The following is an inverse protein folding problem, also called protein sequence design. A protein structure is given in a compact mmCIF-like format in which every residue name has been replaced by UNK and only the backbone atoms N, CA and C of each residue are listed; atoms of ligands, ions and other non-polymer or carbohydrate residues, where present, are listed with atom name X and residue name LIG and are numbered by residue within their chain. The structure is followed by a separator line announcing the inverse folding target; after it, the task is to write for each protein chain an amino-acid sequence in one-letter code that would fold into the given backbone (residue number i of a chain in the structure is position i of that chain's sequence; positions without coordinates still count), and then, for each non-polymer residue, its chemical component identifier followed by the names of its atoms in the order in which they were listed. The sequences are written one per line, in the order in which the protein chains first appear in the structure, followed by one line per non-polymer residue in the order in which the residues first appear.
data_IF_506717084993
#
_entry.id   IF_506717084993
#
_cell.length_a   1.000
_cell.length_b   1.000
_cell.length_c   1.000
_cell.angle_alpha   90.00
_cell.angle_beta   90.00
_cell.angle_gamma   90.00
#
_symmetry.space_group_name_H-M   'P 1'
#
loop_
_entity.id
_entity.type
_entity.pdbx_description
1 polymer ?
#
# COMPACT_ATOMS: atom_id res chain seq x y z
N UNK A 1 -5.38 15.64 20.27
CA UNK A 1 -4.08 16.16 21.34
C UNK A 1 -3.77 15.63 21.96
N UNK A 2 -2.44 15.01 21.73
CA UNK A 2 -1.63 14.32 22.75
C UNK A 2 -0.56 14.89 23.17
N UNK A 3 -0.44 15.04 24.91
CA UNK A 3 -0.44 15.93 25.86
C UNK A 3 1.56 16.21 25.84
N UNK A 4 2.31 15.18 24.92
CA UNK A 4 3.77 15.18 25.25
C UNK A 4 4.67 15.25 23.43
N UNK A 5 3.84 15.64 22.81
CA UNK A 5 4.56 15.64 21.05
C UNK A 5 5.41 14.86 20.91
N UNK A 6 5.19 13.46 21.08
CA UNK A 6 5.91 12.73 20.75
C UNK A 6 4.48 11.81 19.58
N UNK A 7 4.76 11.59 19.01
CA UNK A 7 3.50 10.68 17.96
C UNK A 7 4.20 9.39 18.27
N UNK A 8 3.94 8.25 19.00
CA UNK A 8 4.19 6.72 18.69
C UNK A 8 3.65 6.05 17.39
N UNK A 9 4.43 6.28 16.54
CA UNK A 9 4.19 6.28 15.13
C UNK A 9 4.47 4.26 15.41
N UNK A 10 4.85 3.79 15.83
CA UNK A 10 4.47 2.05 15.71
C UNK A 10 3.33 1.64 16.94
N UNK A 11 3.04 2.49 18.07
CA UNK A 11 1.68 2.29 18.10
C UNK A 11 0.62 2.17 17.74
N UNK A 12 0.67 3.10 16.48
CA UNK A 12 -0.47 3.83 15.54
C UNK A 12 -0.36 2.77 14.79
N UNK A 13 0.64 2.34 14.14
CA UNK A 13 0.39 1.00 13.11
C UNK A 13 0.24 -0.11 13.98
N UNK A 14 0.26 -0.58 14.75
CA UNK A 14 -0.26 -1.68 15.67
C UNK A 14 -1.62 -1.40 15.61
N UNK A 15 -1.95 -0.80 16.42
CA UNK A 15 -3.66 -0.60 16.42
C UNK A 15 -4.27 -0.46 15.05
N UNK A 16 -3.72 -0.09 14.09
CA UNK A 16 -4.58 0.05 12.12
C UNK A 16 -4.19 -1.21 11.82
N UNK A 17 -3.31 -2.15 11.84
CA UNK A 17 -2.71 -3.77 11.99
C UNK A 17 -3.72 -4.34 12.20
N UNK A 18 -4.05 -4.30 13.50
CA UNK A 18 -4.72 -5.12 14.32
C UNK A 18 -6.19 -5.31 14.09
N UNK A 19 -6.80 -3.87 13.88
CA UNK A 19 -8.34 -3.44 13.26
C UNK A 19 -8.17 -4.38 12.14
N UNK A 20 -7.15 -4.06 11.14
CA UNK A 20 -7.62 -5.05 9.71
C UNK A 20 -7.40 -5.83 9.58
N UNK A 21 -6.49 -7.15 10.71
CA UNK A 21 -6.63 -8.13 10.97
C UNK A 21 -8.16 -8.87 11.72
N UNK A 22 -8.31 -8.16 12.61
CA UNK A 22 -9.40 -8.70 13.44
C UNK A 22 -10.91 -8.31 12.15
N UNK A 23 -11.10 -7.65 10.93
CA UNK A 23 -11.68 -7.33 10.19
C UNK A 23 -11.94 -8.28 9.00
N UNK A 24 -10.42 -8.61 8.78
CA UNK A 24 -10.33 -9.73 7.76
C UNK A 24 -10.77 -11.92 8.43
N UNK A 25 -9.85 -11.74 9.79
CA UNK A 25 -10.90 -12.70 10.87
C UNK A 25 -12.22 -12.99 10.66
N UNK A 26 -12.75 -11.85 11.09
CA UNK A 26 -14.45 -11.78 10.96
C UNK A 26 -15.00 -12.07 9.58
N UNK A 27 -14.40 -12.02 8.43
CA UNK A 27 -14.63 -12.43 7.13
C UNK A 27 -14.05 -13.75 6.89
N UNK A 28 -13.45 -14.09 7.51
CA UNK A 28 -12.90 -15.58 7.51
C UNK A 28 -14.00 -16.29 7.83
N UNK A 29 -14.13 -16.36 9.41
CA UNK A 29 -15.42 -16.70 10.34
C UNK A 29 -16.45 -17.29 9.84
N UNK A 30 -16.63 -16.09 8.87
CA UNK A 30 -17.90 -16.11 8.36
C UNK A 30 -18.05 -16.86 6.95
N UNK A 31 -17.22 -16.98 6.27
CA UNK A 31 -16.71 -17.80 4.82
C UNK A 31 -16.86 -18.72 5.19
N UNK A 32 -15.85 -19.87 6.31
CA UNK A 32 -15.43 -21.31 6.13
C UNK A 32 -16.63 -22.19 6.65
N UNK A 33 -18.12 -21.64 7.29
CA UNK A 33 -19.14 -22.69 7.56
C UNK A 33 -19.89 -22.30 5.76
N UNK A 34 -19.86 -21.43 5.56
CA UNK A 34 -20.30 -21.75 3.84
C UNK A 34 -19.34 -22.64 3.38
N UNK A 35 -18.23 -22.12 2.68
CA UNK A 35 -17.49 -23.21 2.26
C UNK A 35 -17.37 -24.95 2.82
N UNK A 36 -17.78 -24.68 4.10
CA UNK A 36 -17.76 -26.60 3.88
C UNK A 36 -19.01 -27.04 3.72
N UNK A 37 -19.80 -26.34 3.83
CA UNK A 37 -21.53 -26.23 3.32
C UNK A 37 -21.13 -26.94 1.57
N UNK A 38 -20.65 -25.97 0.57
CA UNK A 38 -20.18 -25.85 -0.60
C UNK A 38 -19.58 -27.09 -0.78
N UNK A 39 -18.03 -26.95 -0.19
CA UNK A 39 -17.67 -28.23 -0.31
C UNK A 39 -18.23 -29.75 -0.64
N UNK A 40 -18.90 -29.78 0.69
CA UNK A 40 -19.99 -31.55 0.76
C UNK A 40 -20.55 -31.39 -0.47
N UNK A 41 -21.16 -30.00 -0.92
CA UNK A 41 -22.04 -30.30 -2.34
C UNK A 41 -21.38 -30.47 -3.42
N UNK A 42 -19.44 -30.42 -3.60
CA UNK A 42 -18.83 -30.37 -4.64
C UNK A 42 -19.03 -29.20 -5.80
N UNK A 43 -19.26 -27.87 -4.89
CA UNK A 43 -19.62 -26.40 -5.54
C UNK A 43 -18.69 -25.45 -5.64
N UNK A 44 -17.60 -25.97 -4.28
CA UNK A 44 -16.31 -25.66 -4.82
C UNK A 44 -14.76 -26.93 -4.41
N UNK A 45 -13.78 -26.41 -4.57
CA UNK A 45 -12.42 -27.35 -4.82
C UNK A 45 -12.17 -27.05 -3.35
N UNK A 46 -11.94 -28.24 -2.83
CA UNK A 46 -10.69 -28.23 -1.41
C UNK A 46 -10.05 -27.43 -0.75
N UNK A 47 -9.07 -26.94 -2.08
CA UNK A 47 -8.15 -25.57 -2.11
C UNK A 47 -8.55 -24.19 -1.88
N UNK A 48 -10.01 -24.13 -1.80
CA UNK A 48 -10.61 -23.25 -1.47
C UNK A 48 -10.61 -22.23 0.73
N UNK A 49 -11.39 -23.88 1.00
CA UNK A 49 -11.36 -23.68 2.59
C UNK A 49 -10.14 -24.09 2.86
N UNK A 50 -9.15 -24.63 2.72
CA UNK A 50 -7.53 -24.97 2.88
C UNK A 50 -7.25 -23.48 2.95
N UNK A 51 -7.06 -23.19 2.04
CA UNK A 51 -6.41 -21.26 2.25
C UNK A 51 -7.61 -20.66 3.16
N UNK A 52 -8.55 -20.46 3.10
CA UNK A 52 -9.35 -20.07 4.31
C UNK A 52 -8.72 -20.36 5.60
N UNK A 53 -8.78 -21.15 5.67
CA UNK A 53 -8.10 -22.09 7.03
C UNK A 53 -6.69 -21.26 7.49
N UNK A 54 -6.01 -21.16 6.47
CA UNK A 54 -4.51 -21.11 6.67
C UNK A 54 -4.16 -19.53 6.93
N UNK A 55 -4.90 -18.73 6.03
CA UNK A 55 -5.47 -17.68 6.19
C UNK A 55 -5.49 -17.23 7.53
N UNK A 56 -6.44 -17.84 8.24
CA UNK A 56 -7.41 -17.76 9.44
C UNK A 56 -6.44 -17.78 10.50
N UNK A 57 -5.42 -18.95 10.46
CA UNK A 57 -4.46 -19.19 11.11
C UNK A 57 -3.10 -17.96 11.39
N UNK A 58 -2.92 -17.62 9.80
CA UNK A 58 -1.97 -16.61 9.83
C UNK A 58 -2.54 -15.60 10.35
N UNK A 59 -3.58 -14.97 10.33
CA UNK A 59 -4.21 -13.78 11.22
C UNK A 59 -4.19 -13.81 12.48
N UNK A 60 -4.30 -15.07 13.17
CA UNK A 60 -4.65 -15.59 14.36
C UNK A 60 -2.85 -15.36 15.13
N UNK A 61 -1.85 -15.24 14.25
CA UNK A 61 -0.54 -14.87 14.89
C UNK A 61 0.15 -13.24 14.60
N UNK A 62 -1.46 -12.27 14.40
CA UNK A 62 -1.06 -11.06 14.79
C UNK A 62 -0.48 -10.57 13.33
N UNK A 63 -0.14 -11.01 12.01
CA UNK A 63 0.71 -10.97 11.35
C UNK A 63 -0.80 -10.46 9.70
N UNK A 64 -0.48 -9.34 9.18
CA UNK A 64 -0.90 -9.25 7.86
C UNK A 64 -0.64 -10.38 6.78
N UNK A 65 -1.86 -10.71 5.97
CA UNK A 65 -1.75 -11.68 4.78
C UNK A 65 -0.95 -10.97 3.76
N UNK A 66 -0.35 -10.24 3.70
CA UNK A 66 0.84 -9.81 2.68
C UNK A 66 2.24 -10.42 3.07
N UNK A 67 2.28 -10.50 4.51
CA UNK A 67 3.80 -11.02 4.71
C UNK A 67 3.32 -12.13 4.46
N UNK A 68 2.51 -12.81 4.34
CA UNK A 68 2.47 -14.07 3.94
C UNK A 68 2.72 -15.22 3.31
N UNK A 69 3.79 -16.34 2.58
CA UNK A 69 3.08 -17.10 1.69
C UNK A 69 2.59 -17.91 0.88
N UNK A 70 1.45 -17.51 1.82
CA UNK A 70 -0.25 -18.50 1.22
C UNK A 70 -0.61 -17.56 -0.01
N UNK A 71 -0.57 -18.76 -0.93
CA UNK A 71 -1.42 -18.10 -2.19
C UNK A 71 -3.27 -18.01 -1.79
N UNK A 72 -3.73 -16.83 -1.86
CA UNK A 72 -4.56 -16.05 -1.75
C UNK A 72 -5.99 -15.90 -2.90
N UNK A 73 -5.34 -16.60 -4.36
CA UNK A 73 -6.07 -16.74 -5.46
C UNK A 73 -7.43 -17.68 -5.06
N UNK A 74 -7.15 -18.83 -3.98
CA UNK A 74 -8.47 -18.87 -4.02
C UNK A 74 -9.73 -18.47 -3.51
N UNK A 75 -9.18 -17.50 -2.52
CA UNK A 75 -10.31 -16.88 -1.38
C UNK A 75 -10.33 -15.40 -2.10
N UNK A 76 -9.45 -15.06 -3.37
CA UNK A 76 -9.79 -14.01 -3.51
C UNK A 76 -11.47 -13.03 -3.71
N UNK A 77 -12.23 -13.24 -3.97
CA UNK A 77 -14.07 -13.25 -3.90
C UNK A 77 -13.71 -12.43 -2.37
N UNK A 78 -13.11 -12.40 -0.83
CA UNK A 78 -13.40 -12.41 0.15
C UNK A 78 -12.61 -10.79 0.23
N UNK A 79 -11.97 -10.81 -0.67
CA UNK A 79 -11.08 -9.09 -0.67
C UNK A 79 -10.60 -8.85 0.75
N UNK A 80 -9.69 -9.65 1.02
CA UNK A 80 -9.59 -9.12 2.39
C UNK A 80 -8.64 -8.59 2.63
N UNK A 81 -8.58 -7.40 3.72
CA UNK A 81 -7.63 -6.10 3.35
C UNK A 81 -6.24 -6.40 3.55
N UNK A 82 -5.63 -7.39 4.81
CA UNK A 82 -4.27 -7.31 5.14
C UNK A 82 -3.75 -8.30 4.05
N UNK A 83 -4.50 -8.54 2.45
CA UNK A 83 -3.80 -9.40 1.58
C UNK A 83 -3.14 -8.43 0.56
N UNK A 84 -3.90 -7.08 0.78
CA UNK A 84 -3.51 -5.90 0.15
C UNK A 84 -2.05 -5.31 0.20
N UNK A 85 -1.34 -5.22 -0.28
CA UNK A 85 0.21 -4.73 0.17
C UNK A 85 0.29 -2.95 0.36
N UNK A 86 0.75 -2.45 1.41
CA UNK A 86 1.43 -1.44 2.28
C UNK A 86 2.07 -0.40 2.16
N UNK A 87 2.11 1.03 2.20
CA UNK A 87 2.37 1.95 1.86
C UNK A 87 2.23 2.50 2.90
N UNK A 88 3.23 3.02 3.87
CA UNK A 88 3.48 3.81 4.79
C UNK A 88 3.71 5.25 4.82
N UNK A 89 2.89 6.12 4.83
CA UNK A 89 3.18 7.24 4.74
C UNK A 89 3.08 8.60 6.15
N UNK A 90 4.38 8.85 6.64
CA UNK A 90 4.83 9.20 7.85
C UNK A 90 4.76 11.19 7.23
N UNK A 91 3.87 11.67 8.15
CA UNK A 91 3.54 13.14 8.00
C UNK A 91 4.73 13.76 9.11
N UNK A 92 6.12 13.94 8.34
CA UNK A 92 7.14 14.42 9.33
C UNK A 92 7.15 16.23 9.02
N UNK A 93 7.28 16.93 10.62
CA UNK A 93 7.94 18.21 9.71
C UNK A 93 9.09 18.10 9.19
N UNK A 94 10.01 19.44 8.49
CA UNK A 94 10.68 20.07 7.29
C UNK A 94 12.27 19.97 8.12
N UNK A 95 11.72 19.55 9.36
CA UNK A 95 13.30 19.40 10.00
C UNK A 95 13.48 17.94 10.23
N UNK A 96 12.60 17.00 9.79
CA UNK A 96 12.83 15.42 9.93
C UNK A 96 12.98 15.54 8.67
N UNK A 97 12.35 15.89 7.48
CA UNK A 97 12.40 15.63 6.19
C UNK A 97 14.10 16.26 5.93
N UNK A 98 14.90 17.01 6.25
CA UNK A 98 16.04 17.15 6.96
C UNK A 98 17.03 16.34 7.08
N UNK A 99 17.17 15.43 7.66
CA UNK A 99 17.70 14.50 9.26
C UNK A 99 17.50 13.00 7.89
N UNK A 100 18.42 12.71 7.19
CA UNK A 100 18.20 11.51 6.93
C UNK A 100 18.30 10.35 8.22
N UNK A 101 19.12 10.57 9.13
CA UNK A 101 19.32 9.84 10.38
C UNK A 101 18.07 9.02 10.84
N UNK A 102 17.10 10.27 10.96
CA UNK A 102 15.59 10.22 11.55
C UNK A 102 14.99 9.43 10.53
N UNK A 103 15.13 9.71 9.18
CA UNK A 103 14.14 9.23 8.31
C UNK A 103 14.63 7.21 8.12
N UNK A 104 15.67 7.43 8.58
CA UNK A 104 16.09 5.92 8.53
C UNK A 104 15.57 5.24 9.06
N UNK A 105 15.36 6.23 10.52
CA UNK A 105 14.98 5.01 12.09
C UNK A 105 13.64 5.23 11.57
N UNK A 106 12.57 5.58 11.04
CA UNK A 106 11.46 5.56 10.76
C UNK A 106 11.16 4.76 9.58
N UNK A 107 11.59 4.56 8.47
CA UNK A 107 11.71 3.41 7.61
C UNK A 107 11.97 2.37 8.17
N UNK A 108 12.74 1.92 9.38
CA UNK A 108 13.35 0.57 9.89
C UNK A 108 12.32 0.33 10.36
N UNK A 109 11.17 0.88 11.01
CA UNK A 109 9.91 0.69 11.95
C UNK A 109 9.13 -0.46 10.55
N UNK A 110 8.91 0.15 9.46
CA UNK A 110 7.98 -0.52 8.80
C UNK A 110 8.37 -1.66 7.55
N UNK A 111 10.06 -1.59 7.68
CA UNK A 111 10.45 -2.91 6.89
C UNK A 111 10.13 -4.21 7.03
N UNK A 112 9.41 -5.16 5.94
CA UNK A 112 9.88 -4.94 4.58
C UNK A 112 9.39 -3.91 3.67
N UNK A 113 8.05 -3.35 4.35
CA UNK A 113 6.84 -2.49 3.86
C UNK A 113 8.19 -0.90 3.43
N UNK A 114 7.00 -0.32 2.12
CA UNK A 114 7.86 0.96 2.21
C UNK A 114 7.16 1.90 2.65
N UNK A 115 8.28 3.25 2.77
CA UNK A 115 7.84 4.37 3.98
C UNK A 115 8.07 5.10 3.11
N UNK A 116 7.34 6.83 3.11
CA UNK A 116 6.77 7.74 1.98
C UNK A 116 6.97 8.55 3.10
N UNK A 117 7.79 9.81 3.49
CA UNK A 117 8.15 11.01 3.77
C UNK A 117 7.20 11.95 3.26
N UNK A 118 6.65 12.94 4.11
CA UNK A 118 6.16 14.16 3.38
C UNK A 118 5.81 14.82 4.80
N UNK A 119 5.69 16.70 4.41
CA UNK A 119 5.03 17.53 5.17
C UNK A 119 4.21 18.12 4.81
N UNK A 120 2.61 17.56 5.49
CA UNK A 120 1.21 17.39 4.24
C UNK A 120 0.96 19.25 4.55
N UNK A 121 1.70 20.29 5.31
CA UNK A 121 1.87 21.96 4.69
C UNK A 121 2.68 22.47 3.82
N UNK A 122 3.57 21.34 3.47
CA UNK A 122 4.60 22.42 2.56
C UNK A 122 3.90 21.30 1.19
N UNK A 123 3.35 20.05 0.96
CA UNK A 123 2.41 19.41 -0.19
C UNK A 123 1.65 20.44 -0.59
N UNK A 124 0.96 20.90 0.61
CA UNK A 124 -0.50 21.89 -0.09
C UNK A 124 -0.22 23.32 -0.66
N UNK A 125 1.34 23.72 0.00
CA UNK A 125 1.59 24.92 -0.68
C UNK A 125 2.03 24.71 -2.05
N UNK A 126 2.82 23.50 -2.35
CA UNK A 126 3.12 23.50 -3.64
C UNK A 126 2.12 23.15 -4.34
N UNK A 127 1.21 22.74 -4.19
CA UNK A 127 0.00 22.52 -5.37
C UNK A 127 -0.59 24.25 -5.76
N UNK A 128 -0.16 25.00 -4.83
CA UNK A 128 -0.99 26.58 -5.25
C UNK A 128 0.27 27.16 -5.76
N UNK A 129 1.44 26.83 -5.94
CA UNK A 129 2.35 27.75 -6.93
C UNK A 129 2.35 26.80 -8.30
N UNK A 130 3.22 28.10 -9.24
CA UNK A 130 3.38 27.56 -10.48
C UNK A 130 4.26 26.75 -10.58
N UNK A 131 4.67 26.08 -11.70
CA UNK A 131 6.11 24.88 -11.49
C UNK A 131 7.48 25.09 -11.44
N UNK A 132 7.92 26.36 -11.54
CA UNK A 132 8.96 27.55 -11.40
C UNK A 132 9.11 27.74 -10.09
N UNK A 133 7.91 28.37 -9.24
CA UNK A 133 8.02 28.36 -7.92
C UNK A 133 7.67 27.22 -6.89
N UNK A 134 7.25 26.00 -7.38
CA UNK A 134 7.14 24.97 -6.82
C UNK A 134 8.68 24.14 -6.74
N UNK A 135 9.33 24.10 -7.66
CA UNK A 135 10.69 23.92 -7.96
C UNK A 135 11.72 24.34 -6.89
N UNK A 136 11.58 25.77 -6.81
CA UNK A 136 12.66 26.65 -5.84
C UNK A 136 12.19 26.31 -4.19
N UNK A 137 11.14 26.27 -4.11
CA UNK A 137 10.79 25.58 -2.96
C UNK A 137 11.13 24.58 -2.53
N UNK A 138 10.80 23.15 -3.23
CA UNK A 138 11.75 21.90 -3.02
C UNK A 138 13.33 22.15 -2.87
N UNK A 139 13.65 22.53 -3.77
CA UNK A 139 15.23 23.17 -3.65
C UNK A 139 15.30 23.38 -2.50
N UNK A 140 14.81 24.83 -1.94
CA UNK A 140 15.33 25.31 -0.96
C UNK A 140 14.86 24.08 0.53
N UNK A 141 14.23 23.67 0.06
CA UNK A 141 13.82 22.76 1.60
C UNK A 141 14.67 21.20 1.52
N UNK A 142 15.83 20.67 0.60
CA UNK A 142 16.36 20.22 0.19
C UNK A 142 15.82 18.61 -0.60
N UNK A 143 14.73 19.03 -1.71
CA UNK A 143 14.12 17.86 -1.91
C UNK A 143 14.01 18.14 -3.60
N UNK A 144 14.32 16.99 -4.18
CA UNK A 144 14.36 17.24 -5.53
C UNK A 144 12.72 16.78 -5.97
N UNK A 145 12.22 15.98 -5.09
CA UNK A 145 10.51 15.81 -5.81
C UNK A 145 9.64 15.72 -4.82
N UNK A 146 8.30 15.94 -4.97
CA UNK A 146 7.43 16.32 -3.67
C UNK A 146 7.10 15.25 -2.81
N UNK A 147 6.49 15.06 -1.82
CA UNK A 147 6.44 14.00 -1.29
C UNK A 147 5.44 13.04 -2.01
N UNK A 148 4.23 13.42 -2.67
CA UNK A 148 3.29 13.70 -3.10
C UNK A 148 3.08 12.70 -4.84
N UNK A 149 4.53 13.40 -5.69
CA UNK A 149 4.83 12.63 -6.52
C UNK A 149 5.53 11.68 -5.86
N UNK A 150 6.34 11.28 -5.10
CA UNK A 150 7.41 10.10 -4.39
C UNK A 150 6.11 9.07 -4.29
N UNK A 151 5.03 9.47 -3.61
CA UNK A 151 3.94 8.65 -3.37
C UNK A 151 3.28 7.74 -4.44
N UNK A 152 3.19 8.88 -5.70
CA UNK A 152 2.35 8.26 -6.60
C UNK A 152 3.64 6.92 -7.37
N UNK A 153 4.36 7.65 -7.43
CA UNK A 153 5.21 6.00 -8.14
C UNK A 153 5.62 5.43 -7.32
N UNK A 154 5.57 5.54 -5.83
CA UNK A 154 5.65 4.66 -4.89
C UNK A 154 4.45 3.33 -5.32
N UNK A 155 3.36 4.07 -5.14
CA UNK A 155 1.42 3.50 -5.11
C UNK A 155 1.76 2.61 -6.61
N UNK A 156 2.67 2.95 -7.60
CA UNK A 156 2.42 2.66 -9.17
C UNK A 156 3.53 1.70 -9.32
N UNK A 157 4.26 1.63 -8.51
CA UNK A 157 5.52 0.38 -8.50
C UNK A 157 4.51 -1.05 -7.44
N UNK A 158 4.73 -0.25 -6.53
CA UNK A 158 3.36 -1.42 -5.41
C UNK A 158 2.33 -2.19 -5.99
N UNK A 159 1.73 -1.64 -6.77
CA UNK A 159 0.50 -2.17 -7.57
C UNK A 159 0.85 -2.95 -8.72
N UNK A 160 2.22 -2.97 -8.97
CA UNK A 160 2.82 -4.03 -10.27
C UNK A 160 2.90 -3.04 -11.73
N UNK A 161 2.57 -1.33 -11.19
CA UNK A 161 2.12 -1.16 -12.82
C UNK A 161 3.28 -0.55 -13.32
N UNK A 162 3.54 -0.44 -15.24
CA UNK A 162 4.31 0.23 -15.93
C UNK A 162 3.66 1.18 -16.96
N UNK A 163 4.36 1.85 -16.96
CA UNK A 163 3.99 3.25 -18.46
C UNK A 163 4.22 2.73 -19.57
N UNK A 164 3.29 2.31 -20.67
CA UNK A 164 3.95 2.48 -22.48
C UNK A 164 3.27 3.56 -22.73
N UNK A 165 4.21 4.25 -24.01
CA UNK A 165 4.41 5.62 -24.24
C UNK A 165 3.58 4.94 -25.99
N UNK A 166 2.42 5.89 -26.20
CA UNK A 166 2.28 6.30 -27.80
C UNK A 166 2.83 7.25 -28.12
N UNK A 167 3.28 7.99 -29.07
CA UNK A 167 3.80 9.02 -29.74
C UNK A 167 3.65 9.12 -31.08
N UNK A 168 2.64 9.55 -31.72
CA UNK A 168 3.06 10.25 -33.42
C UNK A 168 2.19 11.82 -33.31
N UNK A 169 2.16 12.38 -34.89
CA UNK A 169 2.42 14.19 -35.00
C UNK A 169 1.38 14.77 -34.19
N UNK A 170 -0.01 14.04 -33.84
CA UNK A 170 -0.83 15.01 -33.05
C UNK A 170 -1.04 15.10 -31.52
N UNK A 171 -0.22 13.47 -30.86
CA UNK A 171 -0.65 12.75 -29.39
C UNK A 171 0.76 12.70 -29.45
N UNK A 172 1.04 12.36 -28.00
CA UNK A 172 1.96 11.95 -27.00
C UNK A 172 1.22 11.51 -25.76
N UNK A 173 0.99 10.23 -25.57
CA UNK A 173 0.00 9.91 -24.36
C UNK A 173 1.05 8.55 -23.57
N UNK A 174 0.61 8.33 -22.16
CA UNK A 174 1.21 7.38 -21.49
C UNK A 174 -0.03 6.68 -21.31
N UNK A 175 0.52 5.91 -21.32
CA UNK A 175 -0.89 3.92 -20.83
C UNK A 175 -0.38 3.12 -19.66
N UNK A 176 -1.18 3.52 -19.09
CA UNK A 176 -1.34 2.23 -17.69
C UNK A 176 -1.44 1.07 -17.30
N UNK A 177 -0.54 -0.02 -17.60
CA UNK A 177 -0.38 -1.58 -18.02
C UNK A 177 -0.14 -1.98 -16.62
N UNK A 178 -0.26 -3.46 -16.28
CA UNK A 178 0.25 -4.11 -15.49
C UNK A 178 1.80 -4.66 -16.57
N UNK A 179 2.29 -4.84 -14.79
CA UNK A 179 4.13 -4.97 -15.21
C UNK A 179 3.91 -6.65 -16.13
N UNK A 180 4.78 -6.84 -17.15
CA UNK A 180 5.12 -8.92 -18.17
C UNK A 180 3.46 -8.69 -18.49
N UNK A 181 2.78 -7.55 -18.41
CA UNK A 181 1.51 -7.55 -19.67
C UNK A 181 2.01 -7.51 -21.12
N UNK A 182 1.70 -8.65 -22.21
CA UNK A 182 1.72 -9.01 -23.43
C UNK A 182 0.94 -8.18 -24.23
N UNK A 183 1.21 -7.09 -25.81
CA UNK A 183 0.72 -6.42 -26.60
C UNK A 183 -0.73 -7.17 -26.55
N UNK A 184 -0.93 -8.45 -26.79
CA UNK A 184 -2.50 -8.80 -27.17
C UNK A 184 -3.26 -8.18 -26.29
N UNK A 185 -3.41 -8.30 -24.77
CA UNK A 185 -4.03 -7.22 -23.79
C UNK A 185 -4.48 -6.09 -23.41
N UNK A 186 -5.22 -5.71 -24.45
CA UNK A 186 -5.92 -4.53 -24.66
C UNK A 186 -6.20 -3.64 -23.79
N UNK A 187 -5.84 -2.50 -22.78
CA UNK A 187 -6.36 -1.95 -22.03
C UNK A 187 -7.62 -1.70 -22.57
N UNK A 188 -8.77 -1.70 -21.55
CA UNK A 188 -10.14 -1.33 -22.04
C UNK A 188 -9.99 0.05 -21.67
#
# INVERSE_FOLDING_TARGET
MHVDGRVDAASDMETINTELILADLQTLERAEPRYEKELKTKRIEPVVLETAKAAREWLDAGKPLSASSIDLEPVRELGLLTAKPFIYVFNVDEQVLGDKGRLDELAALVAPAQAVFLDAKIESELIELDPEDAAEMLASTGQEESGLDQLARIGFETLGLQTYLTAGPKETRAWTIGRGWKARRRPA
#
